data_IF_194477566324
#
_entry.id   IF_194477566324
#
_cell.length_a   1.000
_cell.length_b   1.000
_cell.length_c   1.000
_cell.angle_alpha   90.00
_cell.angle_beta   90.00
_cell.angle_gamma   90.00
#
_symmetry.space_group_name_H-M   'P 1'
#
loop_
_entity.id
_entity.type
_entity.pdbx_description
1 polymer ?
#
# COMPACT_ATOMS: atom_id res chain seq x y z
N UNK A 1 7.74 -20.29 -12.66
CA UNK A 1 7.87 -19.09 -12.16
C UNK A 1 6.68 -18.54 -11.40
N UNK A 2 7.17 -17.54 -9.91
CA UNK A 2 5.72 -16.79 -9.23
C UNK A 2 5.96 -15.80 -9.44
N UNK A 3 4.79 -15.30 -9.38
CA UNK A 3 4.29 -13.67 -9.47
C UNK A 3 3.50 -13.56 -8.56
N UNK A 4 4.09 -12.43 -7.11
CA UNK A 4 3.55 -12.00 -5.99
C UNK A 4 2.80 -10.81 -6.29
N UNK A 5 1.13 -10.31 -5.96
CA UNK A 5 0.57 -8.74 -6.39
C UNK A 5 0.29 -8.51 -4.75
N UNK A 6 1.06 -7.37 -4.56
CA UNK A 6 1.16 -6.97 -3.32
C UNK A 6 0.29 -5.90 -3.59
N UNK A 7 -0.86 -5.11 -2.90
CA UNK A 7 -1.44 -3.84 -3.17
C UNK A 7 -0.48 -3.10 -1.86
N UNK A 8 -0.57 -1.67 -1.73
CA UNK A 8 0.11 -0.47 -0.72
C UNK A 8 -1.05 -1.06 0.06
N UNK A 9 -0.13 -0.75 1.52
CA UNK A 9 -0.79 -0.43 2.33
C UNK A 9 -1.78 1.04 2.25
N UNK A 10 -2.91 0.96 4.04
CA UNK A 10 -3.91 2.60 3.78
C UNK A 10 -2.99 3.48 3.95
N UNK A 11 -2.96 4.50 2.92
CA UNK A 11 -2.75 6.25 2.53
C UNK A 11 -3.77 6.52 3.27
N UNK A 12 -3.34 7.87 3.37
CA UNK A 12 -4.26 9.46 3.88
C UNK A 12 -5.36 9.19 3.06
N UNK A 13 -5.25 9.03 1.36
CA UNK A 13 -6.07 8.82 0.12
C UNK A 13 -7.16 7.89 0.67
N UNK A 14 -6.76 6.87 1.24
CA UNK A 14 -7.75 5.60 1.70
C UNK A 14 -8.68 5.86 2.37
N UNK A 15 -8.85 6.66 3.64
CA UNK A 15 -9.30 7.33 4.40
C UNK A 15 -10.00 8.32 3.99
N UNK A 16 -10.04 8.97 3.31
CA UNK A 16 -11.07 10.16 2.86
C UNK A 16 -11.55 9.84 1.12
N UNK A 17 -11.28 8.06 0.68
CA UNK A 17 -12.17 7.81 -0.05
C UNK A 17 -13.29 8.21 -0.58
N UNK A 18 -13.87 7.70 0.66
CA UNK A 18 -15.27 8.33 0.67
C UNK A 18 -15.92 9.68 0.97
N UNK A 19 -14.68 10.80 0.83
CA UNK A 19 -15.16 12.12 1.63
C UNK A 19 -15.62 12.45 -0.29
N UNK A 20 -17.20 13.86 0.82
CA UNK A 20 -17.50 14.35 -0.82
C UNK A 20 -16.51 15.20 -1.49
N UNK A 21 -15.56 15.76 -0.93
CA UNK A 21 -14.25 16.71 -1.52
C UNK A 21 -13.29 15.54 -2.11
N UNK A 22 -12.89 14.58 -1.82
CA UNK A 22 -12.20 13.48 -2.38
C UNK A 22 -11.15 13.72 -3.44
N UNK A 23 -11.74 14.52 -4.70
CA UNK A 23 -11.01 14.57 -5.72
C UNK A 23 -10.10 15.90 -5.42
N UNK A 24 -10.79 16.81 -4.65
CA UNK A 24 -10.19 18.04 -4.39
C UNK A 24 -8.60 17.90 -3.24
N UNK A 25 -8.85 16.89 -1.78
CA UNK A 25 -8.11 16.50 -1.31
C UNK A 25 -7.17 15.56 -1.66
N UNK A 26 -7.67 14.73 -2.62
CA UNK A 26 -6.38 13.48 -2.82
C UNK A 26 -5.41 14.22 -2.99
N UNK A 27 -4.18 13.80 -2.27
CA UNK A 27 -2.77 13.87 -2.76
C UNK A 27 -1.96 12.68 -3.65
N UNK A 28 -1.17 13.38 -4.43
CA UNK A 28 -0.66 12.79 -5.71
C UNK A 28 0.03 11.46 -5.47
N UNK A 29 0.91 11.45 -4.04
CA UNK A 29 1.84 11.04 -3.52
C UNK A 29 1.42 10.47 -1.62
N UNK A 30 0.11 10.26 -1.43
CA UNK A 30 -0.02 10.13 -0.29
C UNK A 30 0.81 9.47 0.74
N UNK A 31 1.02 10.07 2.17
CA UNK A 31 1.81 8.87 2.78
C UNK A 31 1.01 8.05 3.36
N UNK A 32 1.64 6.35 3.64
CA UNK A 32 1.16 5.70 4.22
C UNK A 32 0.46 6.34 5.88
N UNK A 33 -0.57 5.59 6.60
CA UNK A 33 -1.11 6.23 7.65
C UNK A 33 -0.36 5.47 8.94
N UNK A 34 -0.49 5.81 10.04
CA UNK A 34 0.28 4.69 11.26
C UNK A 34 -0.29 3.65 11.01
N UNK A 35 -1.69 3.18 10.86
CA UNK A 35 -2.38 2.04 10.45
C UNK A 35 -1.85 1.50 9.60
N UNK A 36 -1.91 1.86 8.26
CA UNK A 36 -1.13 1.61 6.99
C UNK A 36 0.77 0.76 7.21
N UNK A 37 1.49 1.32 7.95
CA UNK A 37 2.30 0.91 8.49
C UNK A 37 2.94 0.30 9.27
N UNK A 38 1.97 -0.03 10.25
CA UNK A 38 1.57 -1.25 11.03
C UNK A 38 1.09 -2.39 10.16
N UNK A 39 0.40 -2.56 9.52
CA UNK A 39 -0.19 -3.41 8.72
C UNK A 39 0.80 -3.64 7.58
N UNK A 40 1.72 -3.14 6.86
CA UNK A 40 2.95 -3.47 6.12
C UNK A 40 3.87 -4.26 7.02
N UNK A 41 4.10 -3.87 8.17
CA UNK A 41 4.95 -4.60 9.25
C UNK A 41 4.61 -5.48 9.09
N UNK A 42 2.94 -6.41 9.57
CA UNK A 42 2.70 -7.31 10.07
C UNK A 42 2.71 -8.42 8.53
N UNK A 43 2.12 -7.94 7.55
CA UNK A 43 2.86 -8.46 6.09
C UNK A 43 3.86 -8.89 6.37
N UNK A 44 4.90 -8.03 6.28
CA UNK A 44 6.59 -8.78 6.16
C UNK A 44 6.83 -9.28 7.19
N UNK A 45 6.21 -9.87 8.20
CA UNK A 45 6.19 -10.41 8.95
C UNK A 45 5.32 -12.31 8.54
N UNK A 46 4.37 -12.15 8.21
CA UNK A 46 3.57 -13.11 7.59
C UNK A 46 3.51 -13.93 6.52
N UNK A 47 4.37 -12.81 5.82
CA UNK A 47 4.53 -13.34 4.34
C UNK A 47 5.15 -14.42 4.32
N UNK A 48 5.19 -15.33 3.38
CA UNK A 48 5.92 -16.18 2.84
C UNK A 48 7.02 -16.13 1.33
N UNK A 49 7.40 -14.56 1.43
CA UNK A 49 8.48 -14.56 0.92
C UNK A 49 10.00 -14.75 0.19
N UNK A 50 10.37 -16.26 0.65
CA UNK A 50 11.16 -17.07 -0.06
C UNK A 50 11.05 -17.53 -1.31
N UNK A 51 12.35 -16.96 -1.73
CA UNK A 51 12.48 -17.73 -3.42
C UNK A 51 12.01 -16.07 -4.20
N UNK A 52 11.62 -14.92 -3.25
CA UNK A 52 11.23 -13.62 -3.66
C UNK A 52 12.91 -12.79 -4.37
N UNK A 53 13.25 -12.55 -4.99
CA UNK A 53 14.25 -12.50 -6.15
C UNK A 53 14.19 -10.76 -6.31
N UNK A 54 13.15 -10.43 -6.52
CA UNK A 54 12.81 -9.21 -7.49
C UNK A 54 12.18 -8.25 -7.03
N UNK A 55 11.67 -7.39 -6.78
CA UNK A 55 10.90 -6.21 -6.42
C UNK A 55 10.56 -5.31 -7.23
N UNK A 56 9.29 -5.01 -7.61
CA UNK A 56 9.12 -4.00 -8.62
C UNK A 56 7.95 -2.96 -8.19
N UNK A 57 7.56 -1.49 -7.82
CA UNK A 57 6.94 -0.65 -8.15
C UNK A 57 6.21 -0.37 -9.32
N UNK A 58 4.87 -0.83 -9.51
CA UNK A 58 4.19 -0.71 -10.27
C UNK A 58 3.83 1.21 -10.32
N UNK A 59 3.98 1.99 -11.36
CA UNK A 59 3.74 3.24 -11.06
C UNK A 59 2.31 3.17 -11.66
N UNK A 60 1.15 3.93 -11.56
CA UNK A 60 -0.07 4.07 -12.62
C UNK A 60 -0.33 5.33 -12.86
#
# INVERSE_FOLDING_TARGET
MKLLLIRHAQSENNVIEDRPDYTQARQPDPPLTAHGHHSARQFAQDADLRGVTHGFRLFR
#
